data_IF_347312031198
#
_entry.id   IF_347312031198
#
_cell.length_a   1.000
_cell.length_b   1.000
_cell.length_c   1.000
_cell.angle_alpha   90.00
_cell.angle_beta   90.00
_cell.angle_gamma   90.00
#
_symmetry.space_group_name_H-M   'P 1'
#
loop_
_entity.id
_entity.type
_entity.pdbx_description
1 polymer ?
#
# COMPACT_ATOMS: atom_id res chain seq x y z
N UNK A 1 0.74 -18.11 6.12
CA UNK A 1 2.02 -17.47 6.25
C UNK A 1 2.34 -15.80 6.81
N UNK A 2 3.14 -15.63 7.48
CA UNK A 2 3.78 -14.51 7.72
C UNK A 2 4.32 -13.73 6.36
N UNK A 3 3.73 -12.49 6.89
CA UNK A 3 4.31 -11.49 5.83
C UNK A 3 5.80 -11.17 5.98
N UNK A 4 6.52 -11.06 4.64
CA UNK A 4 8.08 -11.19 4.87
C UNK A 4 8.33 -8.98 5.30
N UNK A 5 8.75 -9.27 6.02
CA UNK A 5 9.13 -7.57 6.91
C UNK A 5 10.44 -7.27 6.09
N UNK A 6 10.35 -6.16 5.23
CA UNK A 6 11.24 -5.29 4.73
C UNK A 6 12.50 -4.19 5.37
N UNK A 7 11.33 -3.57 6.85
CA UNK A 7 11.99 -2.20 7.03
C UNK A 7 11.33 -2.45 8.55
N UNK A 8 12.04 -2.51 9.42
CA UNK A 8 11.65 -2.27 10.15
C UNK A 8 12.43 -0.44 11.14
N UNK A 9 11.67 0.12 11.69
CA UNK A 9 12.09 1.06 12.77
C UNK A 9 11.74 1.07 14.09
N UNK A 10 12.04 1.93 14.41
CA UNK A 10 11.32 2.16 16.09
C UNK A 10 10.01 1.96 16.13
N UNK A 11 8.88 2.34 15.69
CA UNK A 11 7.76 2.95 15.53
C UNK A 11 6.82 1.96 14.27
N UNK A 12 7.33 1.71 13.41
CA UNK A 12 6.92 1.36 12.12
C UNK A 12 7.75 -0.07 11.67
N UNK A 13 6.63 -0.86 11.64
CA UNK A 13 6.85 -2.11 10.85
C UNK A 13 6.18 -1.60 8.87
N UNK A 14 7.38 -1.74 7.85
CA UNK A 14 6.97 -2.00 6.65
C UNK A 14 6.94 -3.31 5.92
N UNK A 15 6.18 -4.04 5.68
CA UNK A 15 6.14 -5.54 5.10
C UNK A 15 5.21 -5.85 4.09
N UNK A 16 5.05 -6.68 3.40
CA UNK A 16 4.72 -6.94 2.30
C UNK A 16 3.17 -7.25 2.30
N UNK A 17 2.12 -6.81 1.25
CA UNK A 17 0.99 -7.14 1.59
C UNK A 17 0.64 -8.62 1.66
N UNK A 18 -0.36 -9.24 1.91
CA UNK A 18 -0.74 -10.43 1.54
C UNK A 18 -2.93 -10.22 1.00
N UNK A 19 -3.10 -11.45 1.32
CA UNK A 19 -4.50 -11.72 0.65
C UNK A 19 -5.29 -11.50 2.02
N UNK A 20 -4.87 -11.52 3.23
CA UNK A 20 -5.12 -11.07 4.29
C UNK A 20 -5.49 -9.83 4.39
N UNK A 21 -4.88 -9.07 3.90
CA UNK A 21 -4.85 -7.56 3.96
C UNK A 21 -5.77 -6.48 3.18
N UNK A 22 -6.92 -7.28 3.03
CA UNK A 22 -8.25 -7.08 2.16
C UNK A 22 -8.97 -5.64 3.08
N UNK A 23 -9.30 -5.95 4.04
CA UNK A 23 -10.51 -5.63 5.18
C UNK A 23 -9.74 -3.92 5.63
N UNK A 24 -8.16 -4.18 5.96
CA UNK A 24 -7.64 -2.75 6.25
C UNK A 24 -7.42 -2.26 4.85
N UNK A 25 -7.26 -2.78 3.80
CA UNK A 25 -7.19 -1.59 2.80
C UNK A 25 -8.10 -1.26 2.34
N UNK A 26 -9.72 -1.36 2.51
CA UNK A 26 -10.55 -1.23 2.36
C UNK A 26 -10.61 0.36 3.16
N UNK A 27 -9.91 0.02 4.69
CA UNK A 27 -10.11 1.43 5.77
C UNK A 27 -9.62 2.39 4.55
N UNK A 28 -8.64 2.04 3.81
CA UNK A 28 -8.18 3.21 3.47
C UNK A 28 -8.37 3.93 1.65
N UNK A 29 -8.73 2.88 1.12
CA UNK A 29 -9.40 2.82 -0.25
C UNK A 29 -11.04 3.39 -1.00
N UNK A 30 -11.64 2.78 0.45
CA UNK A 30 -12.52 2.96 0.07
C UNK A 30 -13.20 4.29 1.21
N UNK A 31 -12.23 5.10 1.62
CA UNK A 31 -12.27 6.71 2.01
C UNK A 31 -12.16 7.44 0.94
N UNK A 32 -13.12 7.89 0.88
CA UNK A 32 -13.29 8.97 -0.43
C UNK A 32 -12.46 10.39 0.38
N UNK A 33 -11.75 10.78 1.60
CA UNK A 33 -11.30 11.41 1.64
C UNK A 33 -9.73 11.48 1.80
N UNK A 34 -9.08 10.26 2.11
CA UNK A 34 -8.06 9.66 1.18
C UNK A 34 -7.92 9.74 -0.23
N UNK A 35 -8.92 9.22 -1.05
CA UNK A 35 -8.92 8.81 -2.34
C UNK A 35 -9.25 9.77 -3.23
N UNK A 36 -9.26 11.14 -2.56
CA UNK A 36 -9.64 12.50 -3.66
C UNK A 36 -8.97 12.95 -4.14
N UNK A 37 -7.34 12.04 -4.47
CA UNK A 37 -6.86 12.74 -5.53
C UNK A 37 -6.89 11.41 -6.69
N UNK A 38 -7.38 10.67 -6.50
CA UNK A 38 -7.58 9.03 -7.21
C UNK A 38 -8.74 9.07 -7.97
N UNK A 39 -9.93 10.05 -8.17
CA UNK A 39 -11.21 10.50 -8.77
C UNK A 39 -12.08 9.68 -7.97
N UNK A 40 -12.09 9.71 -6.64
CA UNK A 40 -12.98 9.05 -5.34
C UNK A 40 -12.70 7.82 -5.06
N UNK A 41 -13.76 7.16 -4.03
CA UNK A 41 -13.56 6.36 -3.38
C UNK A 41 -13.24 5.09 -4.30
N UNK A 42 -12.75 3.66 -3.84
CA UNK A 42 -12.76 2.66 -4.21
C UNK A 42 -14.20 1.57 -3.84
N UNK A 43 -14.27 0.70 -4.67
CA UNK A 43 -15.38 -0.39 -4.20
C UNK A 43 -14.46 -1.39 -3.81
N UNK A 44 -15.62 -2.82 -3.60
CA UNK A 44 -14.52 -4.27 -3.50
C UNK A 44 -14.08 -4.44 -3.95
N UNK A 45 -14.63 -4.25 -5.83
CA UNK A 45 -13.87 -5.24 -6.48
C UNK A 45 -12.34 -4.38 -6.98
N UNK A 46 -12.72 -2.95 -7.07
CA UNK A 46 -11.37 -1.93 -6.58
C UNK A 46 -10.35 -2.52 -6.13
N UNK A 47 -10.91 -2.76 -4.35
CA UNK A 47 -9.76 -2.98 -3.85
C UNK A 47 -9.18 -4.21 -3.87
N UNK A 48 -9.68 -5.35 -4.19
CA UNK A 48 -9.32 -6.20 -4.66
C UNK A 48 -8.47 -6.56 -5.42
N UNK A 49 -8.19 -5.89 -6.91
CA UNK A 49 -7.72 -5.26 -8.14
C UNK A 49 -6.41 -4.84 -7.40
N UNK A 50 -6.54 -3.80 -6.54
CA UNK A 50 -5.18 -2.65 -6.42
C UNK A 50 -4.39 -4.09 -5.55
N UNK A 51 -5.09 -4.45 -4.36
CA UNK A 51 -4.27 -5.87 -3.88
C UNK A 51 -3.39 -6.65 -4.83
N UNK A 52 -4.08 -7.05 -5.94
CA UNK A 52 -3.31 -8.39 -6.70
C UNK A 52 -2.56 -7.77 -7.37
N UNK A 53 -2.78 -6.57 -7.89
CA UNK A 53 -1.70 -6.13 -8.57
C UNK A 53 -0.57 -5.51 -7.93
N UNK A 54 -0.51 -5.20 -6.29
CA UNK A 54 0.48 -5.00 -5.55
C UNK A 54 1.40 -5.99 -5.49
N UNK A 55 0.42 -7.29 -5.19
CA UNK A 55 1.14 -8.50 -5.12
C UNK A 55 1.90 -9.12 -6.33
N UNK A 56 1.11 -8.80 -7.42
CA UNK A 56 2.22 -8.80 -8.66
C UNK A 56 3.59 -8.31 -8.61
N UNK A 57 3.46 -7.19 -8.43
CA UNK A 57 4.56 -6.03 -8.31
C UNK A 57 5.88 -6.55 -7.60
N UNK A 58 5.33 -7.53 -6.43
CA UNK A 58 6.55 -8.12 -5.50
C UNK A 58 7.42 -9.07 -6.30
N UNK A 59 7.09 -9.27 -7.19
CA UNK A 59 7.97 -10.61 -8.72
C UNK A 59 9.21 -9.65 -9.12
N UNK A 60 8.92 -8.06 -8.79
CA UNK A 60 10.28 -7.45 -9.26
C UNK A 60 10.36 -7.00 -7.93
N UNK A 61 11.87 -6.91 -7.58
CA UNK A 61 12.51 -6.83 -6.31
C UNK A 61 12.35 -5.51 -5.88
N UNK A 62 11.95 -4.89 -4.99
CA UNK A 62 11.73 -3.66 -4.77
C UNK A 62 10.64 -2.91 -4.97
N UNK A 63 10.04 -3.49 -5.48
CA UNK A 63 8.81 -2.47 -6.71
C UNK A 63 7.49 -3.04 -5.52
N UNK A 64 6.14 -2.21 -5.85
CA UNK A 64 5.32 -2.64 -5.21
C UNK A 64 4.96 -1.95 -3.97
N UNK A 65 3.90 -1.44 -3.67
CA UNK A 65 3.49 -0.77 -2.37
C UNK A 65 3.40 -1.80 -1.05
N UNK A 66 4.00 -1.50 0.13
CA UNK A 66 4.14 -2.57 1.37
C UNK A 66 3.22 -2.08 2.52
N UNK A 67 2.66 -3.03 3.62
CA UNK A 67 1.77 -2.58 4.43
C UNK A 67 2.71 -1.86 5.61
N UNK A 68 2.49 -0.35 5.84
CA UNK A 68 3.19 0.02 7.29
C UNK A 68 2.08 -0.14 8.02
N UNK A 69 2.97 -1.27 8.93
CA UNK A 69 2.61 -1.04 10.46
C UNK A 69 2.83 -0.19 11.48
N UNK A 70 1.93 -0.08 12.33
CA UNK A 70 2.50 0.85 13.70
C UNK A 70 2.68 0.13 14.79
N UNK A 71 3.61 -0.10 15.21
CA UNK A 71 3.93 -1.05 16.48
C UNK A 71 3.13 -0.77 17.73
N UNK A 72 2.91 0.13 18.33
CA UNK A 72 1.93 0.51 19.13
C UNK A 72 0.88 -0.46 19.30
N UNK A 73 0.04 -0.12 18.07
CA UNK A 73 -1.15 -0.55 18.38
C UNK A 73 -1.02 -1.64 17.16
N UNK A 74 -0.15 -2.44 16.79
CA UNK A 74 -0.43 -3.49 15.40
C UNK A 74 -1.15 -2.92 13.98
N UNK A 75 -1.46 -2.06 13.74
CA UNK A 75 -2.72 -1.70 13.18
C UNK A 75 -1.68 -1.52 11.86
N UNK A 76 -2.68 -1.54 10.90
CA UNK A 76 -2.23 -1.47 9.47
C UNK A 76 -2.69 0.31 9.31
N UNK A 77 -1.96 0.64 9.30
CA UNK A 77 -2.21 2.13 9.02
C UNK A 77 -1.75 2.86 7.26
N UNK A 78 -1.56 2.19 6.41
CA UNK A 78 -0.92 2.66 5.44
C UNK A 78 -0.24 1.64 4.54
N UNK A 79 -0.12 2.01 3.43
CA UNK A 79 0.96 1.48 2.28
C UNK A 79 2.11 2.89 1.67
N UNK A 80 2.97 1.98 1.54
CA UNK A 80 3.99 2.82 0.85
C UNK A 80 5.13 1.88 0.39
N UNK A 81 5.51 2.62 -0.88
CA UNK A 81 6.94 1.48 -1.76
C UNK A 81 7.59 2.44 -2.78
N UNK A 82 7.75 1.98 -3.57
CA UNK A 82 8.42 2.24 -4.82
C UNK A 82 7.68 1.47 -6.20
N UNK A 83 7.42 2.53 -7.04
CA UNK A 83 6.93 2.20 -8.51
C UNK A 83 7.09 2.46 -9.46
N UNK A 84 6.78 1.77 -10.51
CA UNK A 84 7.57 1.82 -11.82
C UNK A 84 6.80 2.74 -12.60
N UNK A 85 6.76 4.37 -13.16
CA UNK A 85 6.15 4.94 -14.33
C UNK A 85 6.67 5.24 -15.50
N UNK A 86 5.86 4.84 -16.67
CA UNK A 86 6.44 4.89 -17.57
C UNK A 86 6.14 6.28 -18.09
N UNK A 87 7.37 7.20 -19.11
CA UNK A 87 7.00 8.42 -19.10
C UNK A 87 7.60 8.20 -20.87
N UNK A 88 7.65 9.58 -21.16
CA UNK A 88 8.09 10.03 -22.95
C UNK A 88 9.84 9.91 -22.80
N UNK A 89 10.56 10.53 -21.52
CA UNK A 89 11.94 9.94 -21.45
C UNK A 89 12.31 9.16 -21.09
N UNK A 90 11.87 7.80 -20.87
CA UNK A 90 11.74 6.86 -20.14
C UNK A 90 11.32 5.96 -19.00
N UNK A 91 11.39 5.02 -18.07
CA UNK A 91 10.77 4.91 -16.79
C UNK A 91 11.78 5.59 -15.71
N UNK A 92 10.60 6.21 -15.12
CA UNK A 92 10.81 6.73 -13.63
C UNK A 92 10.51 5.75 -12.27
N UNK A 93 11.12 5.70 -11.23
CA UNK A 93 10.68 4.84 -10.24
C UNK A 93 10.47 6.22 -9.48
N UNK A 94 9.12 6.13 -8.83
CA UNK A 94 8.72 7.52 -7.88
C UNK A 94 8.36 6.07 -6.39
N UNK A 95 8.04 7.17 -5.35
CA UNK A 95 8.27 6.40 -4.00
C UNK A 95 6.26 6.92 -3.93
N UNK A 96 5.09 6.08 -3.68
CA UNK A 96 4.21 6.44 -3.16
C UNK A 96 3.86 5.66 -1.95
N UNK A 97 2.91 6.50 -1.18
CA UNK A 97 2.40 6.62 -0.05
C UNK A 97 0.77 6.49 0.08
N UNK A 98 -0.21 5.79 0.97
CA UNK A 98 -0.90 6.73 0.96
C UNK A 98 -1.47 5.87 2.72
N UNK A 99 -1.74 7.01 3.61
CA UNK A 99 -2.27 6.69 4.71
C UNK A 99 -3.89 6.59 5.28
N UNK A 100 -4.19 6.16 5.98
CA UNK A 100 -5.47 5.98 6.68
C UNK A 100 -5.85 7.44 7.54
N UNK A 101 -6.49 7.78 7.48
CA UNK A 101 -6.73 9.08 7.47
C UNK A 101 -6.75 9.57 8.80
N UNK A 102 -6.93 8.78 10.03
CA UNK A 102 -6.90 8.59 11.19
C UNK A 102 -5.19 9.19 11.63
N UNK A 103 -4.52 8.57 10.55
CA UNK A 103 -2.94 8.39 10.90
C UNK A 103 -2.40 10.01 10.28
N UNK A 104 -3.20 10.64 9.30
CA UNK A 104 -2.31 12.12 9.22
C UNK A 104 -1.87 12.72 10.22
#
# INVERSE_FOLDING_TARGET
MESEILLETERLILRRMTSGDFDALCGILKDPEVMYAYEGAFDDDMVRAWLENQMKRYEEPGMGLNAVILKETGGFIGQCGLTRQSTPDGTVTEIGYLLRRDAW
#
